data_IF_422223968151
#
_entry.id   IF_422223968151
#
_cell.length_a   1.000
_cell.length_b   1.000
_cell.length_c   1.000
_cell.angle_alpha   90.00
_cell.angle_beta   90.00
_cell.angle_gamma   90.00
#
_symmetry.space_group_name_H-M   'P 1'
#
loop_
_entity.id
_entity.type
_entity.pdbx_description
1 polymer ?
#
# COMPACT_ATOMS: atom_id res chain seq x y z
N UNK A 1 -11.62 -19.63 -6.81
CA UNK A 1 -10.98 -19.65 -5.39
C UNK A 1 -10.51 -17.79 -5.10
N UNK A 2 -10.71 -17.56 -4.83
CA UNK A 2 -10.28 -15.88 -4.45
C UNK A 2 -9.38 -16.21 -3.18
N UNK A 3 -8.43 -15.79 -3.12
CA UNK A 3 -7.38 -15.32 -1.87
C UNK A 3 -7.70 -13.96 -1.45
N UNK A 4 -7.12 -13.08 -0.70
CA UNK A 4 -6.64 -11.76 -0.60
C UNK A 4 -6.54 -11.01 -2.00
N UNK A 5 -7.20 -9.75 -2.09
CA UNK A 5 -6.83 -8.81 -2.61
C UNK A 5 -5.92 -8.30 -2.56
N UNK A 6 -4.79 -7.84 -3.12
CA UNK A 6 -3.79 -6.66 -3.03
C UNK A 6 -3.99 -5.88 -4.44
N UNK A 7 -3.92 -4.58 -3.87
CA UNK A 7 -4.20 -3.28 -5.14
C UNK A 7 -2.59 -2.64 -5.09
N UNK A 8 -1.78 -2.97 -5.81
CA UNK A 8 -0.34 -2.58 -6.05
C UNK A 8 -0.90 -1.09 -6.98
N UNK A 9 0.17 0.25 -6.17
CA UNK A 9 0.02 1.49 -6.33
C UNK A 9 1.33 1.48 -6.96
N UNK A 10 1.75 1.81 -8.15
CA UNK A 10 3.21 2.46 -8.53
C UNK A 10 3.24 2.58 -9.63
N UNK A 11 4.15 3.61 -10.00
CA UNK A 11 4.38 3.80 -11.91
C UNK A 11 5.60 3.10 -12.75
N UNK A 12 5.98 2.17 -11.76
CA UNK A 12 7.37 1.34 -12.44
C UNK A 12 6.48 0.57 -12.65
N UNK A 13 6.78 -0.05 -14.13
CA UNK A 13 5.66 -1.66 -14.63
C UNK A 13 6.58 -2.39 -14.60
N UNK A 14 7.36 -2.64 -13.56
CA UNK A 14 8.29 -3.74 -13.92
C UNK A 14 8.50 -4.28 -12.37
N UNK A 15 8.44 -3.28 -11.47
CA UNK A 15 8.00 -3.15 -9.94
C UNK A 15 6.44 -3.75 -9.95
N UNK A 16 5.64 -3.83 -10.76
CA UNK A 16 3.96 -3.91 -10.75
C UNK A 16 4.45 -5.60 -10.96
N UNK A 17 4.95 -6.05 -12.30
CA UNK A 17 4.82 -7.22 -12.87
C UNK A 17 5.74 -7.99 -11.84
N UNK A 18 6.82 -7.59 -11.24
CA UNK A 18 7.51 -8.45 -10.53
C UNK A 18 6.71 -8.92 -8.57
N UNK A 19 6.06 -7.56 -8.43
CA UNK A 19 5.18 -8.35 -7.44
C UNK A 19 4.03 -9.02 -7.99
N UNK A 20 3.56 -8.15 -8.79
CA UNK A 20 2.04 -9.43 -9.35
C UNK A 20 2.42 -10.63 -9.50
N UNK A 21 3.30 -10.80 -10.23
CA UNK A 21 3.91 -12.20 -10.49
C UNK A 21 3.99 -12.87 -8.88
N UNK A 22 4.78 -12.26 -8.48
CA UNK A 22 5.47 -13.15 -7.03
C UNK A 22 3.86 -13.48 -6.18
N UNK A 23 2.62 -12.33 -5.90
CA UNK A 23 1.86 -12.28 -5.10
C UNK A 23 0.57 -13.38 -5.71
N UNK A 24 0.76 -13.60 -7.18
CA UNK A 24 -0.15 -14.51 -7.57
C UNK A 24 0.35 -15.67 -7.46
N UNK A 25 1.03 -16.06 -7.28
CA UNK A 25 1.82 -17.86 -7.56
C UNK A 25 1.69 -17.86 -6.07
N UNK A 26 2.14 -16.65 -4.73
CA UNK A 26 1.33 -17.06 -3.75
C UNK A 26 -0.10 -17.10 -3.09
N UNK A 27 -0.87 -16.60 -4.04
CA UNK A 27 -2.38 -17.13 -4.02
C UNK A 27 -3.01 -15.98 -3.57
N UNK A 28 -2.47 -14.63 -3.87
CA UNK A 28 -3.07 -13.41 -3.94
C UNK A 28 -3.82 -13.33 -5.19
N UNK A 29 -5.11 -12.70 -5.01
CA UNK A 29 -5.84 -11.76 -6.30
C UNK A 29 -4.66 -10.30 -6.39
N UNK A 30 -4.65 -9.93 -7.71
CA UNK A 30 -3.02 -8.53 -7.78
C UNK A 30 -4.32 -7.42 -8.76
N UNK A 31 -4.46 -6.56 -8.40
CA UNK A 31 -4.81 -5.38 -9.55
C UNK A 31 -3.44 -4.54 -8.99
N UNK A 32 -3.59 -3.66 -10.27
CA UNK A 32 -2.44 -2.20 -10.06
C UNK A 32 -2.99 -0.56 -10.74
N UNK A 33 -2.38 -0.17 -10.11
CA UNK A 33 -2.48 1.01 -10.77
C UNK A 33 -1.30 2.14 -10.69
N UNK A 34 -1.38 3.01 -12.00
CA UNK A 34 0.19 3.57 -12.45
C UNK A 34 -0.13 4.83 -11.27
N UNK A 35 -0.66 5.38 -10.97
CA UNK A 35 -0.64 6.62 -10.23
C UNK A 35 -1.91 7.24 -8.95
N UNK A 36 -1.73 7.61 -8.00
CA UNK A 36 -2.69 7.79 -7.30
C UNK A 36 -4.18 8.27 -8.03
N UNK A 37 -4.75 9.21 -8.78
CA UNK A 37 -6.15 9.30 -9.05
C UNK A 37 -6.55 8.06 -9.84
N UNK A 38 -5.52 7.24 -10.15
CA UNK A 38 -6.63 6.06 -11.03
C UNK A 38 -6.71 4.88 -9.75
N UNK A 39 -6.05 5.00 -8.56
CA UNK A 39 -5.73 4.26 -7.55
C UNK A 39 -7.02 4.36 -6.69
N UNK A 40 -7.63 5.61 -6.48
CA UNK A 40 -8.82 5.66 -5.71
C UNK A 40 -10.52 5.24 -6.24
N UNK A 41 -10.29 5.18 -7.88
CA UNK A 41 -11.47 4.04 -8.55
C UNK A 41 -10.73 2.36 -8.84
N UNK A 42 -9.48 2.29 -8.71
CA UNK A 42 -9.15 1.04 -8.62
C UNK A 42 -9.87 0.49 -6.54
N UNK A 43 -9.62 1.28 -5.76
CA UNK A 43 -9.69 0.88 -4.81
C UNK A 43 -11.07 0.31 -4.47
N UNK A 44 -12.22 1.59 -5.43
CA UNK A 44 -13.70 1.03 -5.23
C UNK A 44 -13.98 0.26 -6.32
N UNK A 45 -13.76 -0.16 -6.98
CA UNK A 45 -13.94 -1.31 -8.04
C UNK A 45 -12.89 -2.51 -7.61
N UNK A 46 -11.93 -2.51 -7.00
CA UNK A 46 -11.16 -4.49 -6.67
C UNK A 46 -11.56 -4.29 -5.14
N UNK A 47 -11.76 -3.58 -3.90
CA UNK A 47 -12.23 -3.65 -3.11
C UNK A 47 -10.87 -4.52 -2.26
N UNK A 48 -10.18 -3.87 -2.56
CA UNK A 48 -8.88 -4.86 -2.17
C UNK A 48 -8.66 -4.90 -0.66
N UNK A 49 -8.02 -5.89 0.12
CA UNK A 49 -8.14 -6.30 1.84
C UNK A 49 -6.44 -5.41 2.32
N UNK A 50 -5.71 -4.90 1.09
CA UNK A 50 -4.61 -4.25 1.03
C UNK A 50 -4.04 -3.34 0.15
N UNK A 51 -2.93 -2.48 0.22
CA UNK A 51 -2.48 -1.54 -0.26
C UNK A 51 -1.13 -1.45 -0.66
N UNK A 52 -0.53 -1.63 -1.33
CA UNK A 52 1.13 -1.62 -1.71
C UNK A 52 0.96 -0.26 -2.55
N UNK A 53 2.24 0.76 -1.97
CA UNK A 53 1.35 2.04 -2.13
C UNK A 53 2.86 2.80 -2.30
N UNK A 54 4.03 2.83 -3.59
CA UNK A 54 4.86 3.45 -3.52
C UNK A 54 4.65 4.63 -3.55
N UNK A 55 5.25 5.49 -2.27
CA UNK A 55 5.01 7.00 -1.88
C UNK A 55 5.92 8.05 -2.80
N UNK A 56 7.21 7.45 -4.00
CA UNK A 56 7.88 8.56 -4.78
C UNK A 56 6.79 8.70 -6.07
N UNK A 57 5.80 8.34 -5.79
CA UNK A 57 5.21 8.85 -7.19
C UNK A 57 5.20 10.24 -7.35
N UNK A 58 4.76 10.62 -8.53
CA UNK A 58 5.57 11.94 -8.89
C UNK A 58 4.57 13.08 -7.90
N UNK A 59 5.33 14.10 -6.98
CA UNK A 59 4.85 15.05 -5.95
C UNK A 59 4.71 14.26 -4.86
N UNK A 60 3.96 14.54 -4.03
CA UNK A 60 3.34 13.87 -3.06
C UNK A 60 2.45 12.99 -2.94
N UNK A 61 1.90 12.69 -4.38
CA UNK A 61 0.50 11.81 -4.28
C UNK A 61 0.43 10.60 -3.48
N UNK A 62 1.47 9.93 -3.56
CA UNK A 62 1.18 8.72 -2.86
C UNK A 62 0.94 8.86 -1.36
N UNK A 63 2.07 9.99 -0.59
CA UNK A 63 0.97 10.33 0.90
C UNK A 63 -0.76 11.14 0.74
N UNK A 64 -0.41 11.55 -0.35
CA UNK A 64 -2.25 12.32 0.11
C UNK A 64 -2.70 11.17 -0.44
N UNK A 65 -2.58 10.33 -1.34
CA UNK A 65 -3.78 9.01 -1.25
C UNK A 65 -3.96 8.17 -0.35
N UNK A 66 -2.75 8.30 0.99
CA UNK A 66 -3.14 7.57 2.00
C UNK A 66 -3.45 8.84 3.27
N UNK A 67 -3.52 9.53 2.81
CA UNK A 67 -4.67 10.83 4.14
C UNK A 67 -5.69 10.90 3.42
N UNK A 68 -6.20 10.73 2.30
CA UNK A 68 -7.69 10.21 1.16
C UNK A 68 -7.96 8.72 2.07
N UNK A 69 -7.51 8.35 1.84
CA UNK A 69 -7.73 6.83 2.37
C UNK A 69 -8.08 6.84 4.11
N UNK A 70 -7.60 7.44 4.62
CA UNK A 70 -8.05 7.57 6.14
C UNK A 70 -8.63 8.21 6.42
N UNK A 71 -9.51 8.95 5.67
CA UNK A 71 -10.19 10.19 5.93
C UNK A 71 -11.40 9.43 5.16
N UNK A 72 -11.48 8.43 4.43
CA UNK A 72 -12.87 7.97 3.97
C UNK A 72 -13.04 7.09 4.61
N UNK A 73 -14.50 7.47 5.01
CA UNK A 73 -14.97 6.00 6.66
C UNK A 73 -15.34 4.65 5.84
N UNK A 74 -15.15 4.52 4.50
CA UNK A 74 -15.44 2.99 3.96
C UNK A 74 -14.20 2.62 4.24
N UNK A 75 -12.77 3.32 3.91
CA UNK A 75 -11.11 2.60 3.60
C UNK A 75 -10.44 3.27 4.97
N UNK A 76 -11.00 3.62 5.73
CA UNK A 76 -10.50 4.38 6.77
C UNK A 76 -9.49 3.34 7.40
N UNK A 77 -9.95 2.15 7.68
CA UNK A 77 -9.43 0.89 8.43
C UNK A 77 -8.17 -0.21 7.18
N UNK A 78 -8.34 0.25 6.18
CA UNK A 78 -7.54 -0.73 4.93
C UNK A 78 -6.24 -0.46 5.16
N UNK A 79 -5.67 -1.60 5.25
CA UNK A 79 -4.24 -1.96 5.43
C UNK A 79 -3.68 -1.13 3.99
N UNK A 80 -2.71 -0.47 4.42
CA UNK A 80 -1.94 0.32 3.69
C UNK A 80 -0.25 -0.28 3.71
N UNK A 81 0.32 -0.63 3.16
CA UNK A 81 2.03 -1.05 3.14
C UNK A 81 2.50 -0.04 1.86
N UNK A 82 3.49 0.77 2.64
CA UNK A 82 4.50 2.20 2.08
C UNK A 82 5.98 1.37 1.51
N UNK A 83 5.66 1.69 0.43
CA UNK A 83 6.83 0.94 -0.51
C UNK A 83 7.89 2.27 -0.53
N UNK A 84 9.33 1.93 -0.71
CA UNK A 84 10.25 3.31 -0.89
C UNK A 84 11.63 2.96 -1.25
N UNK A 85 11.84 3.76 -2.10
CA UNK A 85 13.51 2.87 -2.51
C UNK A 85 15.05 3.77 -1.44
N UNK A 86 14.50 4.88 -0.15
CA UNK A 86 15.31 4.75 0.61
C UNK A 86 14.25 5.25 2.18
N UNK A 87 14.68 4.62 3.02
CA UNK A 87 13.59 4.08 3.88
C UNK A 87 13.96 5.41 5.06
N UNK A 88 14.84 5.88 5.22
CA UNK A 88 15.76 6.74 5.69
C UNK A 88 14.51 8.48 5.99
N UNK A 89 15.01 8.63 5.03
CA UNK A 89 13.94 9.67 3.85
C UNK A 89 12.59 9.73 3.58
N UNK A 90 11.99 8.33 3.62
CA UNK A 90 10.63 8.02 3.66
C UNK A 90 10.04 8.47 5.28
N UNK A 91 10.59 7.52 6.09
CA UNK A 91 10.14 7.24 7.70
C UNK A 91 10.00 9.19 8.33
N UNK A 92 11.09 9.75 7.62
CA UNK A 92 11.10 11.54 8.16
C UNK A 92 9.75 11.89 7.63
N UNK A 93 9.88 11.94 6.27
CA UNK A 93 8.79 12.60 5.38
C UNK A 93 7.75 12.35 5.57
N UNK A 94 7.32 10.57 5.69
CA UNK A 94 6.08 10.71 6.33
C UNK A 94 5.05 10.77 7.41
N UNK A 95 6.16 10.99 8.37
CA UNK A 95 5.98 11.58 9.74
C UNK A 95 5.61 12.95 9.85
N UNK A 96 6.04 13.79 9.13
CA UNK A 96 6.28 15.59 8.80
C UNK A 96 5.12 15.73 8.49
N UNK A 97 4.83 14.91 7.06
CA UNK A 97 3.38 15.26 6.48
C UNK A 97 2.20 14.68 6.92
N UNK A 98 2.34 13.36 7.74
CA UNK A 98 0.87 13.06 8.36
C UNK A 98 0.69 13.88 9.93
N UNK A 99 2.01 14.42 10.41
CA UNK A 99 1.63 15.40 11.48
C UNK A 99 1.04 16.48 11.55
N UNK A 100 1.58 17.12 9.91
CA UNK A 100 0.41 18.15 9.21
C UNK A 100 -1.13 18.05 9.30
N UNK A 101 -1.43 16.91 9.42
CA UNK A 101 -2.73 16.09 9.34
C UNK A 101 -3.35 15.26 10.44
N UNK A 102 -3.65 16.14 11.32
CA UNK A 102 -3.85 15.77 12.84
C UNK A 102 -5.17 15.13 12.87
N UNK A 103 -4.38 13.75 13.53
CA UNK A 103 -5.68 12.40 13.54
C UNK A 103 -5.71 11.30 12.39
N UNK A 104 -4.48 11.60 11.86
CA UNK A 104 -4.41 10.85 10.34
C UNK A 104 -3.70 9.58 10.73
N UNK A 105 -4.25 8.54 10.92
CA UNK A 105 -3.36 6.75 11.08
C UNK A 105 -2.29 7.07 9.94
N UNK A 106 -1.15 6.44 10.21
CA UNK A 106 -0.41 6.38 9.32
C UNK A 106 -0.10 4.98 8.53
N UNK A 107 0.97 4.59 7.91
CA UNK A 107 0.98 3.43 7.11
C UNK A 107 0.62 2.47 7.90
N UNK A 108 0.49 0.95 7.48
CA UNK A 108 0.26 -0.30 8.73
C UNK A 108 1.76 -1.23 8.53
N UNK A 109 2.56 -0.55 7.53
CA UNK A 109 3.74 -1.23 7.43
C UNK A 109 4.48 -0.43 6.30
N UNK A 110 5.76 -0.41 6.45
CA UNK A 110 6.60 0.07 5.47
C UNK A 110 8.12 -1.08 4.72
N UNK A 111 7.96 -0.68 3.59
CA UNK A 111 9.04 -2.36 2.64
C UNK A 111 9.70 -1.28 1.97
N UNK A 112 11.42 -1.11 2.03
CA UNK A 112 12.17 -0.48 1.20
C UNK A 112 12.00 -1.39 -0.25
N UNK A 113 12.92 -0.64 -1.11
CA UNK A 113 13.47 -1.35 -2.76
C UNK A 113 14.98 -1.45 -2.41
N UNK A 114 15.29 -2.50 -2.81
CA UNK A 114 14.68 -3.72 -3.58
C UNK A 114 13.87 -4.42 -2.71
N UNK A 115 12.19 -4.72 -3.43
CA UNK A 115 12.04 -5.62 -2.88
C UNK A 115 12.20 -7.11 -2.64
N UNK A 116 12.08 -7.64 -1.23
CA UNK A 116 12.53 -8.95 -0.55
C UNK A 116 10.99 -9.48 -0.52
N UNK A 117 10.83 -10.47 -1.22
CA UNK A 117 9.74 -11.45 -1.44
C UNK A 117 9.83 -11.96 -0.09
N UNK A 118 10.18 -12.25 0.85
CA UNK A 118 10.00 -13.52 1.78
C UNK A 118 10.07 -11.97 3.04
N UNK A 119 10.39 -10.93 3.02
CA UNK A 119 9.90 -9.38 3.70
C UNK A 119 8.54 -9.31 3.13
N UNK A 120 7.95 -9.00 2.23
CA UNK A 120 6.76 -8.48 1.53
C UNK A 120 5.98 -9.53 2.09
N UNK A 121 5.94 -10.55 1.78
CA UNK A 121 5.18 -11.60 1.95
C UNK A 121 4.40 -11.57 3.94
N UNK A 122 5.92 -11.52 5.20
CA UNK A 122 5.74 -11.51 5.86
C UNK A 122 4.68 -10.23 6.28
N UNK A 123 4.86 -9.04 5.54
CA UNK A 123 4.38 -7.61 6.04
C UNK A 123 3.19 -8.07 5.69
N UNK A 124 2.46 -8.56 4.50
CA UNK A 124 1.42 -8.34 4.01
C UNK A 124 0.51 -9.70 5.25
N UNK A 125 1.50 -10.67 5.53
CA UNK A 125 0.71 -11.92 6.45
C UNK A 125 0.08 -11.13 7.90
N UNK A 126 1.32 -10.18 7.99
CA UNK A 126 1.23 -9.46 9.21
C UNK A 126 -0.14 -8.60 9.42
N UNK A 127 -0.21 -8.21 8.86
CA UNK A 127 -1.18 -6.81 8.54
C UNK A 127 -2.45 -7.52 8.29
N UNK A 128 -2.98 -8.43 7.33
CA UNK A 128 -4.24 -9.04 6.87
C UNK A 128 -4.31 -9.67 8.36
N UNK A 129 -3.60 -10.40 8.87
CA UNK A 129 -3.57 -11.17 10.35
C UNK A 129 -4.19 -10.53 11.25
N UNK A 130 -3.67 -9.03 11.38
CA UNK A 130 -3.48 -8.29 12.81
C UNK A 130 -4.96 -7.39 12.56
N UNK A 131 -5.69 -7.22 10.87
CA UNK A 131 -6.38 -6.46 11.11
C UNK A 131 -7.81 -7.71 10.73
N UNK A 132 -7.71 -8.89 10.96
CA UNK A 132 -8.47 -9.50 11.25
C UNK A 132 -8.54 -9.82 12.39
N UNK A 133 -7.61 -9.93 13.41
CA UNK A 133 -7.27 -10.17 14.78
C UNK A 133 -8.07 -8.68 15.62
N UNK A 134 -8.03 -7.78 14.85
CA UNK A 134 -9.00 -6.15 15.79
C UNK A 134 -10.37 -6.51 15.38
N UNK A 135 -10.75 -7.14 14.58
CA UNK A 135 -11.83 -7.50 13.85
C UNK A 135 -12.42 -8.72 15.61
#
# INVERSE_FOLDING_TARGET
MSGPRVLVVDDDPDIVAYVTSFLEDEGYRVDSAPRASAALAAVERFDPHAVLLDVLLPGRSGLDLLVRLRRDPRWKDLPVVVVTGNDRILEDDCQSYLGSHIGIRGPDGVLGKPIDRGVLLRILEHVLDGHALKA
#
